data_IF_059195958172
#
_entry.id   IF_059195958172
#
_cell.length_a   1.000
_cell.length_b   1.000
_cell.length_c   1.000
_cell.angle_alpha   90.00
_cell.angle_beta   90.00
_cell.angle_gamma   90.00
#
_symmetry.space_group_name_H-M   'P 1'
#
loop_
_entity.id
_entity.type
_entity.pdbx_description
1 polymer ?
#
# COMPACT_ATOMS: atom_id res chain seq x y z
N UNK A 1 -10.87 9.30 -11.79
CA UNK A 1 -11.17 7.91 -13.12
C UNK A 1 -10.07 7.23 -12.38
N UNK A 2 -9.73 6.83 -11.34
CA UNK A 2 -8.73 6.06 -11.13
C UNK A 2 -8.94 4.61 -10.70
N UNK A 3 -10.17 4.33 -10.25
CA UNK A 3 -10.67 2.98 -10.29
C UNK A 3 -10.73 2.04 -11.56
N UNK A 4 -10.73 2.26 -12.72
CA UNK A 4 -11.23 1.06 -13.68
C UNK A 4 -9.32 0.12 -13.74
N UNK A 5 -8.65 1.11 -13.71
CA UNK A 5 -7.27 0.30 -13.81
C UNK A 5 -6.90 -0.20 -12.68
N UNK A 6 -7.54 -0.52 -11.69
CA UNK A 6 -7.24 -1.81 -10.62
C UNK A 6 -7.96 -3.28 -11.02
N UNK A 7 -9.32 -2.40 -11.69
CA UNK A 7 -10.30 -3.76 -11.92
C UNK A 7 -9.82 -4.38 -13.42
N UNK A 8 -9.02 -4.05 -13.80
CA UNK A 8 -8.08 -4.39 -15.21
C UNK A 8 -7.18 -5.13 -15.12
N UNK A 9 -6.59 -4.68 -14.31
CA UNK A 9 -5.50 -5.83 -13.74
C UNK A 9 -5.73 -7.19 -12.95
N UNK A 10 -6.62 -6.98 -12.57
CA UNK A 10 -7.48 -7.71 -11.62
C UNK A 10 -8.24 -9.19 -12.48
N UNK A 11 -8.50 -8.15 -13.09
CA UNK A 11 -9.51 -9.14 -14.71
C UNK A 11 -8.71 -9.86 -15.39
N UNK A 12 -7.44 -8.96 -15.83
CA UNK A 12 -6.48 -9.64 -16.29
C UNK A 12 -5.42 -10.74 -15.93
N UNK A 13 -5.24 -10.71 -14.76
CA UNK A 13 -4.36 -11.69 -13.92
C UNK A 13 -5.73 -13.12 -13.72
N UNK A 14 -7.38 -12.69 -13.31
CA UNK A 14 -7.68 -13.86 -13.30
C UNK A 14 -8.24 -14.11 -14.39
N UNK A 15 -8.09 -13.69 -15.76
CA UNK A 15 -8.21 -14.46 -16.44
C UNK A 15 -7.21 -15.34 -17.02
N UNK A 16 -5.85 -14.88 -16.68
CA UNK A 16 -4.42 -15.20 -17.25
C UNK A 16 -4.70 -16.29 -16.27
N UNK A 17 -5.14 -16.86 -14.94
CA UNK A 17 -4.62 -17.58 -13.68
C UNK A 17 -6.52 -18.84 -14.58
N UNK A 18 -7.02 -18.41 -14.93
CA UNK A 18 -8.03 -18.90 -15.59
C UNK A 18 -6.99 -20.05 -16.73
N UNK A 19 -7.15 -19.68 -17.20
CA UNK A 19 -6.17 -19.98 -18.15
C UNK A 19 -5.43 -21.04 -18.29
N UNK A 20 -4.49 -20.82 -17.64
CA UNK A 20 -3.27 -21.71 -16.94
C UNK A 20 -3.69 -22.83 -16.17
N UNK A 21 -4.84 -22.74 -14.88
CA UNK A 21 -5.58 -23.55 -14.74
C UNK A 21 -6.23 -24.85 -15.54
N UNK A 22 -6.61 -23.98 -16.69
CA UNK A 22 -7.32 -24.95 -17.82
C UNK A 22 -6.57 -26.07 -18.63
N UNK A 23 -5.04 -25.25 -18.28
CA UNK A 23 -3.80 -26.18 -18.74
C UNK A 23 -3.32 -27.06 -18.35
N UNK A 24 -4.30 -27.03 -16.62
CA UNK A 24 -3.75 -28.67 -16.04
C UNK A 24 -2.59 -28.21 -15.08
N UNK A 25 -2.07 -26.48 -15.04
CA UNK A 25 -1.66 -26.22 -13.37
C UNK A 25 -1.96 -26.30 -12.23
N UNK A 26 -1.22 -26.34 -11.35
CA UNK A 26 -2.04 -26.61 -9.42
C UNK A 26 -2.31 -25.07 -9.58
N UNK A 27 -3.31 -24.52 -9.00
CA UNK A 27 -3.66 -23.30 -8.14
C UNK A 27 -2.43 -22.96 -7.67
N UNK A 28 -1.67 -23.72 -6.64
CA UNK A 28 -0.82 -23.28 -5.72
C UNK A 28 0.35 -22.91 -6.56
N UNK A 29 0.90 -23.53 -7.44
CA UNK A 29 2.08 -23.06 -8.18
C UNK A 29 1.84 -21.45 -9.16
N UNK A 30 0.50 -21.91 -9.43
CA UNK A 30 -0.12 -20.20 -10.12
C UNK A 30 0.22 -18.99 -9.00
N UNK A 31 -0.49 -19.30 -8.40
CA UNK A 31 -0.26 -18.46 -6.74
C UNK A 31 1.12 -17.79 -6.13
N UNK A 32 2.04 -18.99 -6.04
CA UNK A 32 2.88 -18.67 -5.74
C UNK A 32 4.30 -18.06 -6.73
N UNK A 33 3.75 -17.96 -7.67
CA UNK A 33 4.20 -16.81 -9.12
C UNK A 33 4.15 -15.59 -8.88
N UNK A 34 3.18 -15.42 -7.97
CA UNK A 34 2.81 -14.19 -8.24
C UNK A 34 3.18 -13.18 -7.05
N UNK A 35 4.32 -11.79 -7.61
CA UNK A 35 4.78 -11.49 -6.38
C UNK A 35 3.83 -10.18 -5.52
N UNK A 36 2.74 -10.22 -5.77
CA UNK A 36 1.77 -9.67 -5.35
C UNK A 36 0.50 -10.25 -4.39
N UNK A 37 1.21 -11.82 -4.16
CA UNK A 37 0.06 -12.75 -3.39
C UNK A 37 0.82 -13.40 -2.69
N UNK A 38 0.64 -13.42 -1.11
CA UNK A 38 1.21 -14.08 -0.43
C UNK A 38 1.36 -15.03 0.10
N UNK A 39 2.50 -16.01 0.02
CA UNK A 39 2.73 -17.29 0.27
C UNK A 39 2.39 -18.12 1.13
N UNK A 40 1.39 -17.33 2.46
CA UNK A 40 0.50 -17.76 2.82
C UNK A 40 -0.49 -18.43 1.91
N UNK A 41 -1.24 -18.09 0.83
CA UNK A 41 -2.73 -17.89 0.30
C UNK A 41 -1.88 -19.36 -0.41
N UNK A 42 -1.04 -19.52 -1.65
CA UNK A 42 -0.47 -20.64 -1.82
C UNK A 42 -0.78 -21.93 -0.85
N UNK A 43 0.12 -21.73 0.06
CA UNK A 43 -0.48 -22.94 1.26
C UNK A 43 -1.45 -23.00 1.92
N UNK A 44 -2.69 -22.25 1.54
CA UNK A 44 -3.93 -22.53 1.93
C UNK A 44 -4.43 -23.25 0.84
N UNK A 45 -3.96 -23.00 -0.47
CA UNK A 45 -4.44 -23.99 -1.88
C UNK A 45 -3.76 -25.19 -1.69
N UNK A 46 -2.76 -25.38 -1.19
CA UNK A 46 -2.01 -26.90 -1.13
C UNK A 46 -2.44 -27.80 0.06
N UNK A 47 -3.25 -27.15 1.08
CA UNK A 47 -3.67 -28.27 1.73
C UNK A 47 -4.95 -28.83 1.42
N UNK A 48 -5.16 -29.92 1.38
CA UNK A 48 -6.53 -30.71 0.73
C UNK A 48 -8.00 -30.81 1.79
N UNK A 49 -7.91 -29.29 1.81
CA UNK A 49 -8.83 -28.72 2.62
C UNK A 49 -10.23 -29.16 1.60
N UNK A 50 -11.25 -29.88 1.84
CA UNK A 50 -12.31 -30.38 1.16
C UNK A 50 -12.97 -28.38 0.75
N UNK A 51 -13.52 -27.98 0.03
CA UNK A 51 -14.13 -26.69 -0.15
C UNK A 51 -14.46 -25.34 0.74
N UNK A 52 -15.20 -26.19 2.04
CA UNK A 52 -16.12 -25.39 2.87
C UNK A 52 -14.65 -25.02 3.41
N UNK A 53 -13.73 -25.74 4.06
CA UNK A 53 -12.29 -24.97 5.07
C UNK A 53 -11.97 -24.45 4.06
N UNK A 54 -11.54 -24.47 2.92
CA UNK A 54 -10.90 -23.66 2.39
C UNK A 54 -11.19 -21.85 1.99
N UNK A 55 -12.92 -22.12 1.79
CA UNK A 55 -13.90 -20.97 1.61
C UNK A 55 -13.78 -20.01 2.82
N UNK A 56 -13.13 -20.87 4.23
CA UNK A 56 -13.55 -20.32 5.71
C UNK A 56 -11.85 -19.20 5.52
N UNK A 57 -10.90 -20.11 5.75
CA UNK A 57 -9.36 -19.83 5.37
C UNK A 57 -9.41 -18.51 4.24
N UNK A 58 -10.09 -18.53 3.08
CA UNK A 58 -9.50 -17.65 2.18
C UNK A 58 -10.21 -15.76 2.58
N UNK A 59 -11.49 -16.12 3.31
CA UNK A 59 -12.53 -15.31 4.02
C UNK A 59 -11.54 -14.54 5.10
N UNK A 60 -11.15 -15.42 5.67
CA UNK A 60 -10.21 -14.98 7.35
C UNK A 60 -9.06 -14.41 6.63
N UNK A 61 -7.98 -15.09 5.74
CA UNK A 61 -6.94 -14.03 5.14
C UNK A 61 -7.65 -13.05 4.67
N UNK A 62 -8.66 -12.57 4.29
CA UNK A 62 -9.18 -11.30 3.41
C UNK A 62 -8.77 -10.50 4.30
N UNK A 63 -9.87 -10.71 5.31
CA UNK A 63 -10.18 -9.91 6.38
C UNK A 63 -9.07 -9.62 7.20
N UNK A 64 -7.33 -10.25 7.87
CA UNK A 64 -6.28 -10.00 8.06
C UNK A 64 -5.64 -9.19 6.84
N UNK A 65 -5.59 -9.38 5.72
CA UNK A 65 -4.91 -8.95 4.91
C UNK A 65 -5.57 -7.18 4.44
N UNK A 66 -7.04 -7.24 4.85
CA UNK A 66 -7.72 -5.84 4.66
C UNK A 66 -7.20 -4.74 6.12
N UNK A 67 -6.94 -5.48 7.13
CA UNK A 67 -6.84 -4.60 8.35
C UNK A 67 -4.99 -4.20 8.17
N UNK A 68 -4.18 -5.79 7.78
CA UNK A 68 -2.61 -4.69 7.71
C UNK A 68 -2.66 -3.58 6.53
N UNK A 69 -3.78 -3.42 5.31
CA UNK A 69 -3.29 -2.39 4.65
C UNK A 69 -4.14 -1.18 4.94
N UNK A 70 -5.07 -1.35 5.95
CA UNK A 70 -5.88 -0.21 6.92
C UNK A 70 -4.18 -0.11 7.61
N UNK A 71 -3.89 -0.66 8.72
CA UNK A 71 -2.59 -0.62 9.43
C UNK A 71 -1.62 0.64 8.75
N UNK A 72 -1.39 -0.14 7.80
CA UNK A 72 0.00 0.27 6.22
C UNK A 72 -0.85 2.31 6.63
N UNK A 73 -1.92 2.24 5.73
CA UNK A 73 -2.13 3.36 5.50
C UNK A 73 -2.42 4.22 6.60
N UNK A 74 -2.41 3.95 7.65
CA UNK A 74 -2.96 4.79 8.51
C UNK A 74 -1.09 4.97 8.92
N UNK A 75 -0.61 4.29 9.12
CA UNK A 75 1.05 4.46 9.74
C UNK A 75 1.61 5.40 8.88
N UNK A 76 1.32 5.64 7.35
CA UNK A 76 1.79 6.46 6.81
C UNK A 76 1.13 7.95 6.63
N UNK A 77 -0.33 7.92 7.28
CA UNK A 77 -0.81 8.86 7.61
C UNK A 77 -0.16 9.74 8.92
N UNK A 78 0.46 9.01 10.04
CA UNK A 78 0.78 9.33 11.08
C UNK A 78 2.25 9.86 11.25
N UNK A 79 3.03 9.41 10.02
CA UNK A 79 4.25 9.58 9.49
C UNK A 79 4.29 11.02 8.81
N UNK A 80 2.94 11.20 8.17
CA UNK A 80 2.86 12.43 7.39
C UNK A 80 2.75 14.31 8.26
N UNK A 81 2.39 13.86 9.18
CA UNK A 81 1.78 14.52 10.28
C UNK A 81 3.27 15.21 10.96
N UNK A 82 4.19 14.95 11.29
CA UNK A 82 5.66 14.92 11.69
C UNK A 82 5.95 16.04 11.15
N UNK A 83 6.41 15.59 9.42
CA UNK A 83 6.81 16.12 8.44
C UNK A 83 6.57 17.78 8.59
N UNK A 84 4.82 17.43 8.14
CA UNK A 84 4.32 18.72 8.14
C UNK A 84 4.84 20.49 9.00
N UNK A 85 4.79 19.15 10.19
CA UNK A 85 5.39 20.23 10.96
C UNK A 85 6.74 20.51 11.36
N UNK A 86 7.49 19.71 10.63
CA UNK A 86 9.24 20.26 10.40
C UNK A 86 8.88 21.34 9.64
N UNK A 87 8.41 20.49 8.36
CA UNK A 87 8.79 22.12 7.04
C UNK A 87 7.93 23.44 7.32
N UNK A 88 6.32 23.65 8.17
CA UNK A 88 6.06 24.28 8.53
C UNK A 88 7.18 24.85 10.06
N UNK A 89 7.54 24.82 10.52
CA UNK A 89 8.76 25.27 11.68
C UNK A 89 9.96 25.97 11.38
N UNK A 90 10.12 25.13 9.85
CA UNK A 90 11.33 25.88 8.81
C UNK A 90 10.88 27.15 8.19
N UNK A 91 9.45 26.54 7.49
CA UNK A 91 9.30 27.81 6.78
C UNK A 91 9.06 29.19 7.76
N UNK A 92 8.20 29.05 9.23
CA UNK A 92 8.47 30.19 10.27
C UNK A 92 10.08 31.16 9.91
N UNK A 93 10.99 30.00 10.72
CA UNK A 93 12.29 30.27 11.04
C UNK A 93 12.68 31.02 9.48
N UNK A 94 12.88 30.83 8.50
CA UNK A 94 12.90 31.56 7.03
C UNK A 94 12.37 32.84 7.02
N UNK A 95 11.59 32.96 6.54
CA UNK A 95 10.19 33.97 7.09
C UNK A 95 10.84 34.65 7.97
N UNK A 96 11.17 34.65 9.31
CA UNK A 96 11.60 35.98 10.40
C UNK A 96 13.10 36.25 10.15
N UNK A 97 13.89 35.41 9.19
CA UNK A 97 15.19 35.92 8.84
C UNK A 97 14.98 36.62 8.17
N UNK A 98 14.00 36.76 6.70
CA UNK A 98 13.92 37.41 5.89
C UNK A 98 13.31 38.53 5.96
N UNK A 99 12.99 38.57 7.51
CA UNK A 99 11.93 39.90 7.99
C UNK A 99 13.36 40.96 8.45
N UNK A 100 13.87 39.98 9.61
CA UNK A 100 15.16 40.35 10.44
C UNK A 100 16.41 41.15 9.22
N UNK A 101 16.57 40.80 8.01
CA UNK A 101 17.66 40.69 7.02
C UNK A 101 17.20 42.34 6.78
N UNK A 102 16.45 43.37 6.18
CA UNK A 102 16.05 44.18 6.14
C UNK A 102 16.57 45.04 6.74
N UNK A 103 15.93 44.65 8.57
CA UNK A 103 15.78 45.80 9.46
C UNK A 103 17.31 45.63 10.09
N UNK A 104 18.07 44.83 9.76
CA UNK A 104 19.62 44.88 9.76
C UNK A 104 20.64 46.31 9.08
N UNK A 105 19.40 45.87 7.48
CA UNK A 105 19.95 46.74 6.88
C UNK A 105 20.02 48.26 7.01
N UNK A 106 18.50 48.67 7.50
CA UNK A 106 17.91 49.75 8.07
C UNK A 106 19.09 50.65 9.01
N UNK A 107 18.98 50.01 10.07
CA UNK A 107 20.31 49.81 11.34
C UNK A 107 21.20 50.30 11.24
N UNK A 108 22.22 49.76 9.89
CA UNK A 108 23.43 50.27 9.53
C UNK A 108 23.83 51.77 8.74
N UNK A 109 22.55 52.20 7.55
CA UNK A 109 22.40 53.21 7.46
C UNK A 109 21.87 54.63 7.96
N UNK A 110 22.29 53.94 9.49
CA UNK A 110 21.85 55.59 10.29
C UNK A 110 23.18 55.19 10.78
#
# INVERSE_FOLDING_TARGET
MSGLKKQRIISFYASYLKEELSKGYTMSSLLASLPFLDKKLSSLFNQDASSMHLTKDLDMFTEVLTEEVKRRALRLVTYIQPVFFLVLAGFIIFIYITIMWPMYELIKTI
#
